data_IF_781237039155
#
_entry.id   IF_781237039155
#
_cell.length_a   1.000
_cell.length_b   1.000
_cell.length_c   1.000
_cell.angle_alpha   90.00
_cell.angle_beta   90.00
_cell.angle_gamma   90.00
#
_symmetry.space_group_name_H-M   'P 1'
#
loop_
_entity.id
_entity.type
_entity.pdbx_description
1 polymer ?
#
# COMPACT_ATOMS: atom_id res chain seq x y z
N UNK A 1 12.85 -26.09 61.75
CA UNK A 1 11.92 -25.96 60.39
C UNK A 1 11.42 -24.55 61.03
N UNK A 2 11.73 -23.81 59.69
CA UNK A 2 11.47 -24.34 58.01
C UNK A 2 11.70 -23.07 57.46
N UNK A 3 12.87 -23.05 56.36
CA UNK A 3 13.34 -22.03 55.31
C UNK A 3 13.70 -22.47 54.17
N UNK A 4 13.62 -24.02 53.79
CA UNK A 4 14.01 -24.55 52.59
C UNK A 4 12.94 -24.83 51.65
N UNK A 5 12.05 -24.13 51.41
CA UNK A 5 11.09 -25.16 50.80
C UNK A 5 10.18 -23.64 49.77
N UNK A 6 10.49 -22.86 49.92
CA UNK A 6 9.83 -21.75 49.03
C UNK A 6 10.99 -21.26 47.97
N UNK A 7 12.40 -21.90 47.66
CA UNK A 7 12.63 -21.25 46.45
C UNK A 7 12.71 -21.92 45.00
N UNK A 8 12.59 -23.39 45.00
CA UNK A 8 11.81 -24.45 44.20
C UNK A 8 10.75 -24.40 43.68
N UNK A 9 9.68 -23.55 43.87
CA UNK A 9 8.56 -23.68 43.43
C UNK A 9 8.31 -22.04 42.84
N UNK A 10 9.51 -21.42 43.45
CA UNK A 10 9.40 -19.81 42.56
C UNK A 10 10.12 -19.70 40.90
N UNK A 11 10.77 -20.99 40.60
CA UNK A 11 12.21 -21.44 39.55
C UNK A 11 11.33 -22.17 39.02
N UNK A 12 10.02 -22.92 39.44
CA UNK A 12 9.55 -23.65 38.02
C UNK A 12 8.47 -22.62 37.28
N UNK A 13 7.77 -21.65 38.23
CA UNK A 13 6.92 -20.52 37.85
C UNK A 13 7.63 -19.08 36.86
N UNK A 14 8.80 -19.03 36.76
CA UNK A 14 9.65 -18.29 35.77
C UNK A 14 9.91 -19.08 34.66
N UNK A 15 10.38 -20.58 34.64
CA UNK A 15 10.67 -21.45 33.73
C UNK A 15 9.36 -21.57 32.79
N UNK A 16 7.97 -21.77 33.52
CA UNK A 16 7.27 -22.38 32.94
C UNK A 16 6.44 -21.43 31.60
N UNK A 17 6.88 -20.14 32.37
CA UNK A 17 6.27 -18.65 31.19
C UNK A 17 6.85 -18.22 30.19
N UNK A 18 8.34 -19.18 29.69
CA UNK A 18 9.13 -18.69 28.85
C UNK A 18 8.64 -19.44 27.32
N UNK A 19 8.06 -20.27 27.65
CA UNK A 19 7.20 -21.29 26.21
C UNK A 19 5.80 -20.94 26.08
N UNK A 20 5.01 -19.87 26.47
CA UNK A 20 4.30 -18.84 25.68
C UNK A 20 5.01 -17.48 25.30
N UNK A 21 6.24 -17.72 24.03
CA UNK A 21 6.62 -17.18 23.40
C UNK A 21 5.34 -16.83 22.15
N UNK A 22 4.59 -15.40 22.07
CA UNK A 22 3.57 -15.60 21.24
C UNK A 22 4.41 -15.73 19.91
N UNK A 23 3.64 -16.97 19.13
CA UNK A 23 4.57 -16.82 17.67
C UNK A 23 3.92 -15.91 16.91
N UNK A 24 4.53 -15.16 16.66
CA UNK A 24 4.42 -13.82 15.71
C UNK A 24 3.78 -14.70 14.53
N UNK A 25 2.69 -14.87 14.26
CA UNK A 25 2.73 -15.46 13.02
C UNK A 25 2.69 -14.03 12.23
N UNK A 26 4.41 -14.29 11.58
CA UNK A 26 4.21 -13.32 10.21
C UNK A 26 2.93 -14.04 9.53
N UNK A 27 2.19 -13.29 9.35
CA UNK A 27 1.08 -13.09 8.47
C UNK A 27 2.01 -12.52 6.74
N UNK A 28 1.94 -14.15 6.18
CA UNK A 28 2.68 -14.03 4.95
C UNK A 28 2.05 -13.44 4.13
N UNK A 29 1.33 -12.47 4.41
CA UNK A 29 0.51 -12.00 3.34
C UNK A 29 1.44 -12.01 1.54
N UNK A 30 0.64 -13.00 1.31
CA UNK A 30 1.21 -13.10 -0.01
C UNK A 30 1.50 -12.34 -1.18
N UNK A 31 2.58 -11.94 -1.09
CA UNK A 31 3.68 -10.72 -1.87
C UNK A 31 3.12 -10.66 -2.83
N UNK A 32 2.65 -11.78 -3.83
CA UNK A 32 2.18 -12.06 -5.13
C UNK A 32 1.64 -10.77 -5.99
N UNK A 33 2.40 -10.56 -7.16
CA UNK A 33 2.07 -9.44 -7.72
C UNK A 33 1.09 -9.96 -8.84
N UNK A 34 -0.83 -9.65 -8.73
CA UNK A 34 -1.48 -10.07 -9.70
C UNK A 34 -1.69 -8.72 -10.86
N UNK A 35 -2.20 -9.43 -11.87
CA UNK A 35 -2.37 -8.77 -13.24
C UNK A 35 -3.94 -7.50 -12.55
N UNK A 36 -3.33 -6.24 -13.20
CA UNK A 36 -4.27 -5.08 -12.41
C UNK A 36 -6.01 -5.23 -14.25
N UNK A 37 -6.57 -5.07 -13.28
CA UNK A 37 -7.89 -4.60 -13.91
C UNK A 37 -7.86 -2.93 -14.18
N UNK A 38 -9.03 -2.46 -15.25
CA UNK A 38 -9.73 -1.15 -15.24
C UNK A 38 -10.37 -0.43 -14.18
N UNK A 39 -11.42 -1.66 -13.19
CA UNK A 39 -12.14 -1.00 -12.59
C UNK A 39 -12.22 -1.45 -11.13
N UNK A 40 -10.73 -1.95 -10.97
CA UNK A 40 -10.28 -2.97 -9.30
C UNK A 40 -10.64 -1.53 -8.21
N UNK A 41 -10.37 -0.05 -8.94
CA UNK A 41 -10.57 1.16 -7.96
C UNK A 41 -12.44 1.67 -7.56
N UNK A 42 -12.88 1.09 -8.84
CA UNK A 42 -14.86 1.27 -8.32
C UNK A 42 -14.75 2.63 -9.47
N UNK A 43 -15.68 2.20 -10.25
CA UNK A 43 -16.50 3.24 -11.51
C UNK A 43 -16.47 4.61 -10.86
N UNK A 44 -15.59 5.77 -11.36
CA UNK A 44 -16.12 7.03 -10.54
C UNK A 44 -16.66 7.25 -11.74
N UNK A 45 -17.82 8.35 -10.99
CA UNK A 45 -19.05 9.44 -12.06
C UNK A 45 -19.10 10.98 -11.22
N UNK A 46 -18.20 10.89 -10.51
CA UNK A 46 -17.92 11.85 -9.95
C UNK A 46 -16.10 12.60 -8.88
N UNK A 47 -15.79 12.73 -9.03
CA UNK A 47 -14.82 13.16 -8.40
C UNK A 47 -13.86 14.87 -7.80
N UNK A 48 -13.10 15.00 -6.91
CA UNK A 48 -12.70 16.41 -6.51
C UNK A 48 -11.20 16.39 -5.82
N UNK A 49 -10.82 17.09 -6.21
CA UNK A 49 -9.18 17.23 -5.78
C UNK A 49 -9.79 17.74 -4.19
N UNK A 50 -8.58 17.33 -3.38
CA UNK A 50 -9.01 17.51 -2.07
C UNK A 50 -7.66 18.11 -1.53
N UNK A 51 -6.28 17.57 -2.12
CA UNK A 51 -5.37 17.95 -2.02
C UNK A 51 -4.46 18.08 -3.13
N UNK A 52 -3.39 19.00 -3.90
CA UNK A 52 -2.16 19.29 -4.60
C UNK A 52 -0.69 19.19 -3.90
N UNK A 53 0.12 18.37 -4.63
CA UNK A 53 1.53 18.41 -4.35
C UNK A 53 1.95 20.26 -4.14
N UNK A 54 2.44 20.23 -2.83
CA UNK A 54 3.06 21.40 -2.39
C UNK A 54 4.20 21.79 -3.67
N UNK A 55 4.41 20.76 -4.42
CA UNK A 55 5.28 21.35 -5.46
C UNK A 55 5.57 21.71 -6.75
N UNK A 56 4.02 21.79 -7.39
CA UNK A 56 3.27 22.41 -8.15
C UNK A 56 1.83 22.34 -8.62
N UNK A 57 1.21 23.31 -8.95
CA UNK A 57 -0.23 23.82 -9.56
C UNK A 57 -0.19 23.94 -10.77
N UNK A 58 -0.14 23.53 -11.19
CA UNK A 58 -0.76 24.11 -12.89
C UNK A 58 -0.55 22.86 -14.16
N UNK A 59 0.61 22.00 -14.02
CA UNK A 59 0.89 20.73 -14.56
C UNK A 59 -0.07 19.30 -14.65
N UNK A 60 -1.10 19.76 -13.87
CA UNK A 60 -1.75 18.92 -13.40
C UNK A 60 -3.22 18.18 -13.71
N UNK A 61 -3.75 18.56 -15.13
CA UNK A 61 -4.90 17.34 -15.63
C UNK A 61 -3.87 16.10 -15.80
N UNK A 62 -3.36 15.83 -15.77
CA UNK A 62 -2.43 14.22 -15.48
C UNK A 62 -2.30 13.59 -14.35
N UNK A 63 -2.45 13.93 -13.41
CA UNK A 63 -2.11 13.47 -12.08
C UNK A 63 -0.53 12.83 -11.20
N UNK A 64 0.16 12.43 -12.73
CA UNK A 64 1.64 11.65 -12.83
C UNK A 64 2.28 12.12 -14.37
N UNK A 65 3.39 11.69 -13.83
CA UNK A 65 3.92 11.82 -15.41
C UNK A 65 3.29 10.50 -16.22
N UNK A 66 2.25 10.86 -17.00
CA UNK A 66 1.73 9.82 -17.84
C UNK A 66 2.57 8.80 -18.74
N UNK A 67 3.70 9.42 -19.14
CA UNK A 67 4.29 8.99 -20.27
C UNK A 67 5.38 7.67 -19.42
N UNK A 68 5.06 7.63 -18.32
CA UNK A 68 5.46 6.60 -17.37
C UNK A 68 4.80 5.32 -16.51
N UNK A 69 3.70 5.60 -17.15
CA UNK A 69 2.44 5.00 -16.18
C UNK A 69 1.39 4.80 -17.33
N UNK A 70 1.20 4.89 -18.77
CA UNK A 70 0.65 5.00 -19.99
C UNK A 70 0.24 3.73 -20.54
N UNK A 71 1.41 2.57 -20.23
CA UNK A 71 1.70 1.12 -20.82
C UNK A 71 0.45 0.27 -19.84
N UNK A 72 -0.25 0.29 -20.41
CA UNK A 72 -1.29 -0.81 -20.02
C UNK A 72 -1.59 -2.62 -20.28
N UNK A 73 -0.41 -2.47 -21.18
CA UNK A 73 -0.02 -4.14 -21.35
C UNK A 73 1.07 -4.69 -20.06
N UNK A 74 0.53 -5.51 -19.37
CA UNK A 74 0.80 -6.10 -18.71
C UNK A 74 1.59 -5.59 -16.90
N UNK A 75 -0.05 -4.30 -16.66
CA UNK A 75 0.49 -4.02 -15.66
C UNK A 75 -0.13 -5.15 -13.80
N UNK A 76 0.65 -4.76 -13.12
CA UNK A 76 0.47 -5.86 -12.88
C UNK A 76 0.22 -5.16 -11.29
N UNK A 77 -0.44 -5.59 -9.81
CA UNK A 77 -0.73 -4.69 -8.96
C UNK A 77 -0.71 -5.66 -7.65
N UNK A 78 -0.05 -5.10 -6.44
CA UNK A 78 -0.42 -5.92 -5.06
C UNK A 78 -1.32 -4.85 -3.99
N UNK A 79 -2.17 -5.64 -3.39
CA UNK A 79 -2.78 -4.70 -2.44
C UNK A 79 -2.48 -5.10 -0.96
N UNK A 80 -2.11 -4.09 -0.06
CA UNK A 80 -1.53 -4.35 1.11
C UNK A 80 -2.89 -3.98 2.38
N UNK A 81 -3.20 -5.19 2.75
CA UNK A 81 -4.33 -4.90 3.65
C UNK A 81 -4.95 -4.01 4.55
N UNK A 82 -3.41 -4.36 5.25
CA UNK A 82 -3.10 -3.60 6.93
C UNK A 82 -3.15 -2.28 6.91
N UNK A 83 -2.69 -1.61 5.29
CA UNK A 83 -2.58 -0.15 5.22
C UNK A 83 -3.55 0.19 3.92
N UNK A 84 -3.91 -0.57 3.49
CA UNK A 84 -5.36 -0.11 2.62
C UNK A 84 -4.45 0.72 1.34
N UNK A 85 -3.66 -0.28 0.72
CA UNK A 85 -2.53 0.48 0.02
C UNK A 85 -2.54 -0.18 -1.04
N UNK A 86 -2.63 0.09 -2.39
CA UNK A 86 -2.67 -0.72 -3.84
C UNK A 86 -1.61 -0.04 -4.07
N UNK A 87 -0.55 -0.83 -4.94
CA UNK A 87 0.58 -0.29 -5.36
C UNK A 87 0.72 -1.34 -6.78
N UNK A 88 0.65 -0.47 -7.47
CA UNK A 88 1.26 -1.11 -9.30
C UNK A 88 2.14 -0.88 -9.61
N UNK A 89 3.11 -1.70 -10.78
CA UNK A 89 4.12 -1.61 -11.05
C UNK A 89 3.67 -1.66 -12.76
N UNK A 90 4.51 -0.53 -13.23
CA UNK A 90 4.81 -0.71 -14.63
C UNK A 90 6.05 -0.37 -15.66
N UNK A 91 5.87 -1.78 -16.81
CA UNK A 91 7.10 -1.91 -17.42
C UNK A 91 7.87 -0.22 -17.56
N UNK A 92 9.31 0.08 -16.88
CA UNK A 92 9.86 1.16 -17.44
C UNK A 92 10.46 1.32 -18.90
N UNK A 93 9.85 1.76 -19.95
CA UNK A 93 10.93 1.28 -20.84
C UNK A 93 11.80 2.77 -21.16
N UNK A 94 12.25 3.88 -20.04
CA UNK A 94 13.38 4.76 -19.92
C UNK A 94 14.68 4.04 -19.61
N UNK A 95 15.27 3.71 -20.31
CA UNK A 95 16.44 3.52 -20.05
C UNK A 95 17.73 4.02 -18.99
N UNK A 96 17.56 5.47 -18.66
CA UNK A 96 18.29 6.41 -18.09
C UNK A 96 17.79 5.73 -16.70
N UNK A 97 16.77 5.28 -16.19
CA UNK A 97 16.11 5.66 -14.73
C UNK A 97 16.96 3.92 -13.89
N UNK A 98 17.06 3.34 -15.28
CA UNK A 98 18.28 2.17 -14.59
C UNK A 98 17.59 0.53 -13.71
N UNK A 99 16.23 1.14 -14.13
CA UNK A 99 15.27 0.16 -13.55
C UNK A 99 14.09 -0.56 -13.88
N UNK A 100 13.81 -1.53 -14.01
CA UNK A 100 12.94 -2.54 -14.55
C UNK A 100 11.45 -2.28 -14.85
N UNK A 101 11.00 -1.38 -13.22
CA UNK A 101 9.82 -0.98 -12.98
C UNK A 101 9.65 0.54 -12.83
N UNK A 102 8.42 1.25 -13.04
CA UNK A 102 8.16 2.30 -12.30
C UNK A 102 6.71 1.90 -11.48
N UNK A 103 6.34 2.31 -10.10
CA UNK A 103 5.71 2.35 -9.27
C UNK A 103 4.12 3.38 -9.35
N UNK A 104 3.60 3.07 -8.91
CA UNK A 104 1.97 3.64 -8.68
C UNK A 104 1.41 3.09 -7.77
N UNK A 105 1.52 4.05 -6.32
CA UNK A 105 1.11 3.66 -4.71
C UNK A 105 0.08 4.89 -4.81
N UNK A 106 -1.19 3.96 -4.40
CA UNK A 106 -2.68 4.76 -4.05
C UNK A 106 -3.12 4.64 -2.33
N UNK A 107 -3.05 4.95 -1.54
CA UNK A 107 -3.55 4.96 -0.16
C UNK A 107 -4.77 5.23 -0.16
N UNK A 108 -5.60 4.50 0.39
CA UNK A 108 -7.52 4.65 0.19
C UNK A 108 -7.56 4.38 1.63
N UNK A 109 -8.19 5.94 1.91
CA UNK A 109 -8.86 6.29 3.12
C UNK A 109 -10.65 6.72 3.08
N UNK A 110 -11.13 6.72 4.35
CA UNK A 110 -12.68 6.61 3.97
C UNK A 110 -12.84 5.37 3.56
N UNK A 111 -14.56 5.41 3.53
CA UNK A 111 -15.49 4.36 3.29
C UNK A 111 -15.60 4.34 1.86
N UNK A 112 -16.15 3.00 1.37
CA UNK A 112 -16.34 2.23 -0.17
C UNK A 112 -16.68 3.03 -1.19
N UNK A 113 -17.66 3.79 -1.12
CA UNK A 113 -18.32 4.36 -1.77
C UNK A 113 -17.89 5.61 -2.15
N UNK A 114 -17.24 6.33 -1.68
CA UNK A 114 -16.58 7.79 -1.66
C UNK A 114 -15.45 7.92 -0.70
N UNK A 115 -14.45 6.70 -1.56
CA UNK A 115 -13.02 7.04 -1.13
C UNK A 115 -12.14 8.17 -1.38
N UNK A 116 -11.36 8.70 -0.42
CA UNK A 116 -9.81 9.38 -0.62
C UNK A 116 -8.82 8.79 -0.85
N UNK A 117 -8.43 8.47 -2.58
CA UNK A 117 -7.19 8.22 -2.86
C UNK A 117 -6.04 8.94 -2.55
N UNK A 118 -5.19 8.90 -2.05
CA UNK A 118 -3.91 9.47 -2.51
C UNK A 118 -2.78 8.97 -3.57
N UNK A 119 -2.34 9.64 -4.40
CA UNK A 119 -1.40 8.93 -5.31
C UNK A 119 -0.34 9.51 -5.02
N UNK A 120 0.89 8.22 -4.89
CA UNK A 120 2.22 8.69 -4.62
C UNK A 120 2.93 7.80 -6.13
N UNK A 121 4.24 8.23 -6.53
CA UNK A 121 4.51 7.66 -7.64
C UNK A 121 6.40 7.21 -7.57
N UNK A 122 6.91 6.56 -7.93
CA UNK A 122 8.04 6.35 -8.01
C UNK A 122 8.78 5.90 -8.94
N UNK A 123 9.77 7.00 -9.53
CA UNK A 123 10.61 6.24 -11.00
C UNK A 123 11.87 5.52 -10.30
N UNK A 124 12.29 4.23 -11.05
CA UNK A 124 13.38 3.94 -10.81
C UNK A 124 13.70 3.69 -9.42
N UNK A 125 14.77 4.08 -9.38
CA UNK A 125 15.21 3.61 -7.66
C UNK A 125 15.16 5.60 -7.26
N UNK A 126 14.66 6.03 -7.39
CA UNK A 126 13.86 7.47 -6.59
C UNK A 126 13.31 7.35 -5.54
N UNK A 127 12.60 8.06 -4.96
CA UNK A 127 12.15 8.15 -3.76
C UNK A 127 10.43 8.29 -4.45
N UNK A 128 9.73 7.97 -3.08
CA UNK A 128 8.23 7.81 -3.04
C UNK A 128 7.85 9.61 -3.47
N UNK A 129 7.29 9.89 -4.17
CA UNK A 129 6.70 11.59 -4.57
C UNK A 129 5.42 11.30 -4.26
N UNK A 130 4.98 12.47 -3.27
CA UNK A 130 3.38 12.55 -3.52
C UNK A 130 2.63 12.93 -4.59
N UNK A 131 1.74 13.48 -5.23
CA UNK A 131 1.12 13.95 -6.54
C UNK A 131 -0.45 14.16 -6.03
N UNK A 132 -1.34 13.47 -5.56
CA UNK A 132 -2.50 14.39 -5.38
C UNK A 132 -3.59 13.31 -4.72
N UNK A 133 -4.39 14.06 -4.12
CA UNK A 133 -5.58 13.57 -3.19
C UNK A 133 -7.20 13.72 -3.88
N UNK A 134 -6.96 12.97 -4.49
CA UNK A 134 -8.74 12.96 -4.94
C UNK A 134 -9.57 12.19 -4.21
N UNK A 135 -10.73 12.75 -3.96
CA UNK A 135 -12.00 12.02 -3.14
C UNK A 135 -12.55 11.59 -4.57
N UNK A 136 -13.30 10.42 -4.49
CA UNK A 136 -14.36 9.96 -5.47
C UNK A 136 -16.02 10.00 -5.20
N UNK A 137 -16.84 9.90 -5.87
CA UNK A 137 -17.95 9.31 -5.85
C UNK A 137 -17.84 8.25 -6.90
N UNK A 138 -18.18 6.20 -6.22
CA UNK A 138 -18.05 5.67 -6.87
C UNK A 138 -19.62 5.15 -7.44
N UNK A 139 -19.62 4.73 -8.82
CA UNK A 139 -21.35 4.16 -9.02
C UNK A 139 -21.19 2.68 -7.94
N UNK A 140 -20.46 2.22 -7.54
CA UNK A 140 -20.05 0.90 -6.81
C UNK A 140 -19.21 0.32 -5.96
N UNK A 141 -19.16 0.17 -4.79
CA UNK A 141 -18.45 -0.09 -4.14
C UNK A 141 -16.99 -0.50 -4.46
N UNK A 142 -15.89 -0.49 -4.18
CA UNK A 142 -14.44 -1.26 -4.69
C UNK A 142 -14.44 -2.51 -4.31
N UNK A 143 -14.33 -3.11 -5.43
CA UNK A 143 -13.95 -4.86 -4.77
C UNK A 143 -12.24 -5.40 -5.10
N UNK A 144 -12.04 -5.25 -3.63
CA UNK A 144 -11.05 -5.52 -3.12
C UNK A 144 -10.57 -7.33 -3.86
#
# INVERSE_FOLDING_TARGET
MTKRLNLFFLIISVVGLGLLSPVQHKSFASSTWKPAYSDMLGKPYKHKVVKYSPTGWGNYEGGYRKEYFSSDKHIQYRYLLKSRTMVYRYNNHDKLLQSKYNYLKIVMRHGHKTPEYSYYYKLGHHKWVYSVTYKYWLRGPVKY
#
